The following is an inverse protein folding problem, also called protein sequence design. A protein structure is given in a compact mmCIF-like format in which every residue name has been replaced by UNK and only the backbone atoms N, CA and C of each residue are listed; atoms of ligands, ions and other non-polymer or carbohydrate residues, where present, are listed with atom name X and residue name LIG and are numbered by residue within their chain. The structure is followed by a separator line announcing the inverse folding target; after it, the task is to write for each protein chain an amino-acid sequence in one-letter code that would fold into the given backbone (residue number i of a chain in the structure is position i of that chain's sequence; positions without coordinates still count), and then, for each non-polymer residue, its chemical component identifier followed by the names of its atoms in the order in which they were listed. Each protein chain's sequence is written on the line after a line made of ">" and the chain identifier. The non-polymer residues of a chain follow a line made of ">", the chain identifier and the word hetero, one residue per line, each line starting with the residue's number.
data_IF_299895835990
#
_entry.id   IF_299895835990
#
_cell.length_a   1.000
_cell.length_b   1.000
_cell.length_c   1.000
_cell.angle_alpha   90.00
_cell.angle_beta   90.00
_cell.angle_gamma   90.00
#
_symmetry.space_group_name_H-M   'P 1'
#
loop_
_entity.id
_entity.type
_entity.pdbx_description
1 polymer ?
#
# COMPACT_ATOMS: atom_id res chain seq x y z
N UNK A 1 -8.98 2.79 13.12
CA UNK A 1 -8.49 1.34 13.12
C UNK A 1 -7.76 0.92 11.72
N UNK A 2 -7.08 0.32 12.20
CA UNK A 2 -5.99 0.08 11.41
C UNK A 2 -6.56 -1.37 10.68
N UNK A 3 -6.32 -1.30 8.99
CA UNK A 3 -6.67 -2.88 8.59
C UNK A 3 -5.97 -2.93 7.69
N UNK A 4 -5.27 -4.04 6.99
CA UNK A 4 -4.72 -4.19 6.28
C UNK A 4 -5.36 -4.79 5.16
N UNK A 5 -5.14 -3.77 3.90
CA UNK A 5 -5.81 -4.54 2.65
C UNK A 5 -5.62 -4.75 1.68
N UNK A 6 -5.23 -5.94 0.66
CA UNK A 6 -4.56 -6.56 -0.56
C UNK A 6 -4.90 -5.80 -1.58
N UNK A 7 -4.61 -5.24 -2.39
CA UNK A 7 -4.87 -4.30 -3.76
C UNK A 7 -4.06 -5.12 -4.53
N UNK A 8 -5.43 -5.11 -5.58
CA UNK A 8 -4.72 -5.51 -6.91
C UNK A 8 -4.27 -4.36 -7.80
N UNK A 9 -2.71 -4.90 -8.64
CA UNK A 9 -2.11 -3.80 -8.89
C UNK A 9 -2.45 -2.96 -10.13
N UNK A 10 -3.77 -3.51 -10.85
CA UNK A 10 -4.48 -3.13 -11.70
C UNK A 10 -5.30 -1.84 -11.60
N UNK A 11 -5.51 -1.63 -10.39
CA UNK A 11 -6.29 -0.51 -9.61
C UNK A 11 -5.45 1.04 -9.83
N UNK A 12 -3.95 0.84 -9.88
CA UNK A 12 -3.25 1.79 -10.08
C UNK A 12 -2.76 2.43 -11.37
N UNK A 13 -3.27 3.74 -11.70
CA UNK A 13 -2.90 4.60 -13.21
C UNK A 13 -1.88 5.47 -12.58
N UNK A 14 -1.52 5.68 -13.91
CA UNK A 14 -0.59 7.24 -13.81
C UNK A 14 0.63 6.69 -12.93
N UNK A 15 1.20 5.15 -13.61
CA UNK A 15 2.14 4.98 -12.51
C UNK A 15 3.72 5.52 -13.10
N UNK A 16 4.54 6.55 -12.12
CA UNK A 16 5.35 7.20 -12.54
C UNK A 16 6.46 6.91 -11.95
N UNK A 17 7.66 6.56 -12.24
CA UNK A 17 8.92 6.26 -11.10
C UNK A 17 9.33 8.12 -10.77
N UNK A 18 9.33 8.04 -9.29
CA UNK A 18 10.13 9.37 -8.78
C UNK A 18 11.43 9.25 -8.77
N UNK A 19 12.10 8.45 -9.05
CA UNK A 19 14.12 8.45 -9.35
C UNK A 19 14.72 8.34 -7.87
N UNK A 20 14.34 8.00 -7.07
CA UNK A 20 14.43 7.54 -5.39
C UNK A 20 14.58 6.03 -5.44
N UNK A 21 15.85 5.71 -6.34
CA UNK A 21 16.46 4.29 -6.16
C UNK A 21 17.01 4.43 -4.99
N UNK A 22 16.40 3.59 -3.60
CA UNK A 22 17.08 3.30 -2.49
C UNK A 22 18.21 2.16 -2.72
N UNK A 23 18.61 1.48 -1.83
CA UNK A 23 19.30 0.20 -2.00
C UNK A 23 19.00 -1.14 -1.90
N UNK A 24 17.46 -0.74 -1.87
CA UNK A 24 16.95 -1.99 -2.00
C UNK A 24 15.40 -2.09 -2.73
N UNK A 25 14.98 -0.56 -3.09
CA UNK A 25 13.89 -0.23 -3.27
C UNK A 25 13.86 0.77 -4.19
N UNK A 26 12.86 0.68 -5.10
CA UNK A 26 12.34 1.71 -5.87
C UNK A 26 10.75 2.54 -5.60
N UNK A 27 10.83 3.90 -5.82
CA UNK A 27 9.38 4.54 -5.13
C UNK A 27 8.72 5.14 -6.45
N UNK A 28 7.32 4.94 -6.72
CA UNK A 28 6.47 5.22 -7.94
C UNK A 28 5.53 6.25 -7.19
N UNK A 29 5.30 6.91 -8.18
CA UNK A 29 4.03 7.47 -7.43
C UNK A 29 2.66 6.99 -8.46
N UNK A 30 1.62 6.70 -7.95
CA UNK A 30 0.46 6.44 -8.91
C UNK A 30 -0.95 7.05 -8.28
N UNK A 31 -2.04 6.47 -9.07
CA UNK A 31 -3.45 7.07 -8.39
C UNK A 31 -4.06 5.77 -8.76
N UNK A 32 -4.55 5.79 -7.27
CA UNK A 32 -5.34 4.13 -6.18
C UNK A 32 -6.53 4.59 -7.54
N UNK A 33 -7.10 4.45 -8.10
CA UNK A 33 -8.66 4.82 -8.33
C UNK A 33 -9.61 4.73 -8.31
N UNK A 34 -9.61 3.26 -6.97
CA UNK A 34 -10.71 2.86 -5.79
C UNK A 34 -10.55 3.89 -4.91
N UNK A 35 -9.52 4.01 -4.66
CA UNK A 35 -8.82 4.75 -2.93
C UNK A 35 -9.22 3.62 -1.58
N UNK A 36 -8.61 4.80 -0.78
CA UNK A 36 -9.01 3.83 0.27
C UNK A 36 -10.71 3.59 0.88
N UNK A 37 -10.86 2.57 1.53
CA UNK A 37 -12.01 2.41 2.41
C UNK A 37 -12.56 3.38 3.59
N UNK A 38 -12.61 4.59 4.07
CA UNK A 38 -12.48 5.62 4.77
C UNK A 38 -14.26 6.23 5.34
N UNK A 39 -15.15 5.59 4.83
CA UNK A 39 -16.71 6.23 4.75
C UNK A 39 -17.28 5.21 5.05
N UNK A 40 -17.45 4.83 6.61
CA UNK A 40 -19.09 4.36 7.23
C UNK A 40 -19.98 4.91 6.75
N UNK A 41 -20.97 4.15 5.96
CA UNK A 41 -22.21 4.74 5.15
C UNK A 41 -22.89 3.94 6.42
N UNK A 42 -23.39 5.08 7.34
CA UNK A 42 -23.79 4.39 9.11
C UNK A 42 -25.61 3.59 8.36
N UNK A 43 -26.57 3.72 7.52
CA UNK A 43 -27.65 3.68 6.66
C UNK A 43 -27.44 2.36 6.55
N UNK A 44 -26.45 1.94 5.13
CA UNK A 44 -26.26 0.33 4.77
C UNK A 44 -25.29 -0.37 5.40
N UNK A 45 -24.54 0.19 6.37
CA UNK A 45 -23.71 -0.28 7.55
C UNK A 45 -22.40 -0.88 6.60
N UNK A 46 -22.00 -0.24 5.32
CA UNK A 46 -20.91 -0.44 4.38
C UNK A 46 -19.82 0.82 4.47
N UNK A 47 -18.56 0.07 4.40
CA UNK A 47 -17.42 0.99 3.76
C UNK A 47 -17.08 1.35 2.59
N UNK A 48 -17.33 2.71 2.38
CA UNK A 48 -17.81 3.33 0.92
C UNK A 48 -16.01 3.79 0.75
N UNK A 49 -15.57 3.43 -0.96
CA UNK A 49 -14.25 4.02 -1.04
C UNK A 49 -14.54 5.32 -1.54
N UNK A 50 -13.74 6.39 -0.98
CA UNK A 50 -13.52 7.94 -1.68
C UNK A 50 -13.16 7.81 -3.34
N UNK A 51 -12.92 6.88 -3.90
CA UNK A 51 -12.21 6.87 -5.58
C UNK A 51 -10.53 7.91 -5.35
N UNK A 52 -10.79 8.37 -6.66
CA UNK A 52 -9.27 8.40 -6.62
C UNK A 52 -7.96 9.39 -5.66
N UNK A 53 -7.59 8.65 -5.33
CA UNK A 53 -6.16 9.46 -4.71
C UNK A 53 -4.98 9.49 -5.01
N UNK A 54 -4.24 10.04 -4.89
CA UNK A 54 -2.81 9.96 -5.35
C UNK A 54 -1.81 9.38 -4.24
N UNK A 55 -1.40 8.21 -4.27
CA UNK A 55 -0.56 7.42 -3.68
C UNK A 55 1.20 7.21 -3.93
N UNK A 56 2.02 6.79 -3.25
CA UNK A 56 3.49 6.35 -2.84
C UNK A 56 3.42 4.78 -3.18
N UNK A 57 3.71 4.40 -4.22
CA UNK A 57 4.32 2.82 -4.27
C UNK A 57 5.48 2.47 -4.20
N UNK A 58 5.91 1.62 -3.13
CA UNK A 58 7.46 1.23 -2.99
C UNK A 58 7.66 0.09 -2.95
N UNK A 59 7.89 0.03 -4.68
CA UNK A 59 8.38 -1.78 -4.91
C UNK A 59 9.71 -1.87 -4.37
N UNK A 60 9.96 -3.25 -4.17
CA UNK A 60 11.46 -3.92 -3.92
C UNK A 60 12.11 -4.28 -5.27
N UNK A 61 13.45 -3.89 -4.55
CA UNK A 61 14.44 -4.32 -6.26
C UNK A 61 14.10 -5.94 -5.76
N UNK A 62 14.87 -7.02 -7.03
CA UNK A 62 14.79 -8.15 -6.69
C UNK A 62 13.79 -8.94 -5.91
N UNK A 63 12.53 -8.81 -6.15
CA UNK A 63 11.63 -9.94 -5.96
C UNK A 63 10.89 -10.62 -6.22
N UNK A 64 12.23 -11.43 -6.77
CA UNK A 64 12.14 -12.82 -7.41
C UNK A 64 12.61 -13.76 -6.41
N UNK A 65 13.97 -13.72 -5.76
CA UNK A 65 13.72 -14.15 -4.20
C UNK A 65 13.40 -13.34 -2.44
N UNK A 66 12.28 -13.32 -2.60
CA UNK A 66 11.16 -13.50 -1.49
C UNK A 66 11.97 -14.26 -0.60
N UNK A 67 12.86 -13.56 0.14
CA UNK A 67 13.71 -14.25 1.03
C UNK A 67 12.43 -14.42 2.82
N UNK A 68 12.72 -15.65 3.49
CA UNK A 68 12.05 -15.77 4.68
C UNK A 68 12.43 -13.98 6.06
N UNK A 69 13.24 -13.02 5.69
CA UNK A 69 13.42 -12.23 6.21
C UNK A 69 12.77 -11.64 5.12
N UNK A 70 12.17 -11.55 4.85
CA UNK A 70 11.54 -10.51 4.11
C UNK A 70 9.89 -9.85 4.72
N UNK A 71 9.71 -11.32 4.76
CA UNK A 71 7.99 -11.56 5.63
C UNK A 71 8.11 -10.72 7.12
N UNK A 72 9.44 -11.56 7.25
CA UNK A 72 9.54 -11.00 9.19
C UNK A 72 9.55 -9.22 8.99
N UNK A 73 10.02 -8.56 7.75
CA UNK A 73 10.19 -7.46 8.41
C UNK A 73 8.85 -6.33 8.24
N UNK A 74 8.00 -7.28 7.12
CA UNK A 74 6.37 -7.01 6.81
C UNK A 74 5.83 -6.93 8.08
N UNK A 75 6.19 -8.58 9.09
CA UNK A 75 5.51 -8.22 10.24
C UNK A 75 6.01 -7.23 11.35
N UNK A 76 7.51 -6.94 11.11
CA UNK A 76 7.66 -6.31 12.33
C UNK A 76 7.39 -4.91 12.18
N UNK A 77 7.01 -4.68 10.68
CA UNK A 77 6.66 -3.07 10.85
C UNK A 77 4.86 -3.10 11.21
N UNK A 78 3.97 -4.33 11.39
CA UNK A 78 2.91 -4.34 12.03
C UNK A 78 2.66 -4.46 13.49
N UNK A 79 4.10 -4.76 13.66
CA UNK A 79 4.24 -4.66 15.33
C UNK A 79 4.75 -3.26 15.81
N UNK A 80 5.26 -2.81 15.36
CA UNK A 80 5.68 -1.23 15.85
C UNK A 80 4.75 -0.11 15.14
N UNK A 81 3.71 -0.54 14.69
CA UNK A 81 2.54 0.68 15.00
C UNK A 81 1.81 0.54 16.14
N UNK A 82 1.95 -0.87 17.21
CA UNK A 82 1.38 -0.72 18.29
C UNK A 82 2.48 -0.15 19.14
N UNK A 83 2.29 1.21 19.45
CA UNK A 83 2.90 1.96 20.66
C UNK A 83 2.42 1.11 22.11
N UNK A 84 3.40 0.95 22.79
CA UNK A 84 3.08 0.72 24.51
C UNK A 84 2.71 1.52 24.88
#
# INVERSE_FOLDING_TARGET
>A
MDYLEWIDFDQFELIENINKRGAFSSIYSAIWMEGPRWNLDEEAEVWTRNGPIKVILKRLDNSQNISQEFVNQVSNISYSSTCQ
#
